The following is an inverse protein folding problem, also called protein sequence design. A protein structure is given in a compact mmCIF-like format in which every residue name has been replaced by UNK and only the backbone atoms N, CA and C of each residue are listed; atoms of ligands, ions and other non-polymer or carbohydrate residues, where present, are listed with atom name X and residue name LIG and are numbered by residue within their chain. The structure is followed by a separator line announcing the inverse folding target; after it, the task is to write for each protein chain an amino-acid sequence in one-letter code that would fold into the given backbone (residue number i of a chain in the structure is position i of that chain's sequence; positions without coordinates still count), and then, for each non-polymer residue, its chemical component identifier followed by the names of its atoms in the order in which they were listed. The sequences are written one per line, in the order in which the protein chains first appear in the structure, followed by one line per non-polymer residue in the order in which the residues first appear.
data_IF_453339228906
#
_entry.id   IF_453339228906
#
_cell.length_a   1.000
_cell.length_b   1.000
_cell.length_c   1.000
_cell.angle_alpha   90.00
_cell.angle_beta   90.00
_cell.angle_gamma   90.00
#
_symmetry.space_group_name_H-M   'P 1'
#
loop_
_entity.id
_entity.type
_entity.pdbx_description
1 polymer ?
#
# COMPACT_ATOMS: atom_id res chain seq x y z
N UNK A 1 -8.08 -75.74 0.92
CA UNK A 1 -7.85 -76.98 2.06
C UNK A 1 -7.22 -75.43 3.04
N UNK A 2 -7.64 -74.99 3.73
CA UNK A 2 -7.81 -74.91 5.37
C UNK A 2 -6.99 -74.53 6.27
N UNK A 3 -6.91 -73.42 6.70
CA UNK A 3 -6.72 -73.46 7.93
C UNK A 3 -7.10 -72.86 9.00
N UNK A 4 -8.30 -72.85 9.33
CA UNK A 4 -8.78 -72.68 10.86
C UNK A 4 -8.00 -71.78 11.97
N UNK A 5 -8.21 -70.37 11.79
CA UNK A 5 -9.14 -70.06 13.05
C UNK A 5 -8.45 -70.37 14.23
N UNK A 6 -7.89 -69.81 15.40
CA UNK A 6 -7.88 -69.57 17.13
C UNK A 6 -7.97 -67.84 17.21
N UNK A 7 -9.43 -67.69 18.00
CA UNK A 7 -9.68 -66.44 18.85
C UNK A 7 -9.88 -66.36 20.23
N UNK A 8 -9.41 -65.25 20.70
CA UNK A 8 -10.06 -64.66 22.08
C UNK A 8 -9.24 -63.16 21.99
N UNK A 9 -11.07 -62.56 22.82
CA UNK A 9 -10.96 -61.68 23.28
C UNK A 9 -10.60 -60.87 24.63
N UNK A 10 -9.86 -59.60 24.60
CA UNK A 10 -10.59 -58.51 26.01
C UNK A 10 -10.74 -57.65 25.42
N UNK A 11 -11.42 -56.70 26.66
CA UNK A 11 -12.28 -55.92 26.67
C UNK A 11 -12.06 -54.19 26.63
N UNK A 12 -12.69 -53.64 26.05
CA UNK A 12 -13.05 -51.81 26.23
C UNK A 12 -13.04 -51.28 27.50
N UNK A 13 -12.39 -50.75 28.55
CA UNK A 13 -13.32 -49.63 28.90
C UNK A 13 -13.88 -48.21 28.31
N UNK A 14 -14.87 -48.23 28.96
CA UNK A 14 -15.45 -47.22 28.80
C UNK A 14 -15.04 -45.92 29.87
N UNK A 15 -14.42 -45.23 29.87
CA UNK A 15 -14.85 -44.14 30.92
C UNK A 15 -15.32 -42.78 30.50
N UNK A 16 -15.92 -41.79 31.43
CA UNK A 16 -17.16 -40.26 30.76
C UNK A 16 -16.43 -38.82 31.29
N UNK A 17 -16.09 -37.99 30.25
CA UNK A 17 -15.94 -37.10 31.20
C UNK A 17 -14.81 -36.24 31.99
N UNK A 18 -14.45 -35.25 31.20
CA UNK A 18 -14.97 -33.80 31.36
C UNK A 18 -14.21 -32.73 30.47
N UNK A 19 -15.10 -31.43 29.94
CA UNK A 19 -14.26 -30.06 29.68
C UNK A 19 -13.06 -30.17 28.68
N UNK A 20 -13.95 -29.77 27.74
CA UNK A 20 -13.38 -29.47 26.04
C UNK A 20 -14.17 -27.85 26.11
N UNK A 21 -12.71 -27.04 26.66
CA UNK A 21 -12.53 -26.02 26.56
C UNK A 21 -12.51 -25.22 25.15
N UNK A 22 -12.95 -24.65 25.19
CA UNK A 22 -13.14 -24.04 23.34
C UNK A 22 -10.97 -23.44 23.41
N UNK A 23 -10.79 -24.13 22.39
CA UNK A 23 -9.47 -24.11 21.70
C UNK A 23 -9.61 -22.59 20.22
N UNK A 24 -9.11 -21.46 20.25
CA UNK A 24 -9.39 -20.67 19.57
C UNK A 24 -8.42 -20.82 17.83
N UNK A 25 -9.49 -21.25 17.11
CA UNK A 25 -8.65 -21.72 15.60
C UNK A 25 -7.76 -20.67 14.97
N UNK A 26 -6.20 -20.75 15.81
CA UNK A 26 -4.98 -20.14 15.07
C UNK A 26 -5.18 -20.88 13.87
N UNK A 27 -5.92 -19.93 12.90
CA UNK A 27 -5.43 -20.82 11.28
C UNK A 27 -4.04 -19.52 11.49
N UNK A 28 -3.03 -20.61 11.14
CA UNK A 28 -1.72 -19.71 10.63
C UNK A 28 -1.65 -19.59 9.23
N UNK A 29 -1.68 -18.03 8.84
CA UNK A 29 -1.05 -17.69 7.71
C UNK A 29 0.06 -18.21 7.74
N UNK A 30 1.03 -19.21 7.06
CA UNK A 30 2.05 -19.20 7.02
C UNK A 30 2.80 -18.15 6.57
N UNK A 31 3.68 -17.30 6.68
CA UNK A 31 4.35 -16.42 6.23
C UNK A 31 4.88 -17.12 4.97
N UNK A 32 4.44 -17.13 4.12
CA UNK A 32 5.14 -17.34 2.41
C UNK A 32 7.19 -16.94 2.52
N UNK A 33 7.85 -17.35 2.70
CA UNK A 33 9.03 -17.49 2.91
C UNK A 33 9.46 -16.26 1.57
N UNK A 34 10.19 -15.14 2.32
CA UNK A 34 10.91 -14.27 2.09
C UNK A 34 10.10 -12.68 1.54
N UNK A 35 9.19 -12.26 1.83
CA UNK A 35 8.18 -11.12 1.59
C UNK A 35 7.55 -10.90 2.94
N UNK A 36 7.70 -9.11 3.82
CA UNK A 36 6.75 -8.94 4.64
C UNK A 36 5.97 -7.53 3.73
N UNK A 37 5.24 -7.11 4.49
CA UNK A 37 4.16 -5.91 4.10
C UNK A 37 3.76 -5.13 5.58
N UNK A 38 3.56 -3.84 5.34
CA UNK A 38 2.67 -3.42 6.75
C UNK A 38 3.03 -1.57 6.39
N UNK A 39 2.05 -0.87 7.52
CA UNK A 39 1.93 0.27 7.45
C UNK A 39 2.63 0.58 8.69
N UNK A 40 3.52 1.57 9.02
CA UNK A 40 3.78 2.12 10.78
C UNK A 40 3.01 3.80 10.69
N UNK A 41 2.26 3.79 11.89
CA UNK A 41 1.62 5.29 12.05
C UNK A 41 2.64 5.99 12.84
N UNK A 42 2.96 6.82 12.44
CA UNK A 42 4.21 8.21 13.35
C UNK A 42 3.16 8.93 13.62
N UNK A 43 3.05 8.90 15.31
CA UNK A 43 2.37 9.96 15.92
C UNK A 43 3.46 11.31 15.91
N UNK A 44 2.98 12.53 15.21
CA UNK A 44 3.51 14.04 16.01
C UNK A 44 3.62 14.08 17.09
N UNK A 45 4.33 14.13 17.42
CA UNK A 45 5.18 14.51 18.59
C UNK A 45 6.24 15.97 18.74
N UNK A 46 6.05 16.82 19.46
CA UNK A 46 6.35 18.12 19.39
C UNK A 46 8.13 18.88 19.05
N UNK A 47 9.12 17.45 19.02
CA UNK A 47 10.39 17.48 18.67
C UNK A 47 11.09 17.53 17.30
N UNK A 48 10.84 19.18 16.84
CA UNK A 48 11.29 19.43 15.78
C UNK A 48 11.19 18.80 14.29
N UNK A 49 9.73 17.81 14.25
CA UNK A 49 9.30 17.24 13.18
C UNK A 49 10.52 16.09 12.75
N UNK A 50 10.92 15.45 14.22
CA UNK A 50 12.31 14.37 13.55
C UNK A 50 11.29 13.35 14.20
N UNK A 51 11.40 12.09 13.90
CA UNK A 51 10.59 10.97 14.54
C UNK A 51 11.43 9.70 13.65
N UNK A 52 11.82 8.39 14.73
CA UNK A 52 11.98 7.26 14.08
C UNK A 52 11.36 6.31 14.84
N UNK A 53 11.02 5.42 14.65
CA UNK A 53 10.72 4.13 15.05
C UNK A 53 10.84 2.75 14.76
N UNK A 54 10.61 1.71 15.50
CA UNK A 54 11.01 0.51 15.06
C UNK A 54 10.24 -0.26 14.83
N UNK A 55 10.07 -0.97 13.18
CA UNK A 55 9.42 -2.17 13.32
C UNK A 55 9.86 -3.40 13.47
N UNK A 56 9.32 -4.62 13.76
CA UNK A 56 8.94 -5.35 13.96
C UNK A 56 8.69 -6.56 12.53
N UNK A 57 9.35 -7.26 12.16
CA UNK A 57 8.56 -8.77 10.85
C UNK A 57 8.06 -9.35 12.14
N UNK A 58 7.12 -9.85 11.08
CA UNK A 58 5.99 -10.73 11.79
C UNK A 58 6.80 -12.22 11.82
N UNK A 59 7.80 -12.26 11.21
CA UNK A 59 8.66 -13.73 11.44
C UNK A 59 10.12 -12.87 11.07
N UNK A 60 10.85 -14.34 11.68
CA UNK A 60 12.19 -13.31 11.25
C UNK A 60 12.77 -13.81 9.47
N UNK A 61 13.25 -13.12 9.00
CA UNK A 61 14.27 -13.37 7.53
C UNK A 61 14.99 -14.40 7.97
N UNK A 62 15.64 -14.71 7.19
CA UNK A 62 16.94 -15.95 7.42
C UNK A 62 18.15 -15.16 7.08
N UNK A 63 18.97 -15.65 8.37
CA UNK A 63 20.35 -15.11 8.33
C UNK A 63 21.23 -15.23 7.09
N UNK A 64 22.38 -14.55 7.11
CA UNK A 64 22.99 -14.71 5.93
C UNK A 64 22.86 -13.84 4.62
N UNK A 65 21.50 -13.67 4.74
CA UNK A 65 21.54 -12.83 3.86
C UNK A 65 20.40 -11.04 3.79
N UNK A 66 21.22 -10.30 3.15
CA UNK A 66 20.41 -9.03 3.69
C UNK A 66 19.39 -8.88 3.71
N UNK A 67 17.90 -7.65 3.94
CA UNK A 67 16.70 -7.90 3.92
C UNK A 67 16.28 -6.22 3.59
N UNK A 68 16.00 -6.61 2.29
CA UNK A 68 15.89 -4.60 1.74
C UNK A 68 14.48 -4.00 2.14
N UNK A 69 14.34 -3.01 2.47
CA UNK A 69 12.74 -2.14 2.89
C UNK A 69 12.82 -1.26 1.76
N UNK A 70 11.51 -0.94 1.50
CA UNK A 70 10.78 -0.14 0.47
C UNK A 70 9.71 0.82 1.57
N UNK A 71 10.21 2.07 1.29
CA UNK A 71 9.12 2.71 2.04
C UNK A 71 7.82 3.83 1.08
N UNK A 72 7.29 3.82 1.37
CA UNK A 72 6.43 5.26 1.10
C UNK A 72 5.92 5.97 2.46
N UNK A 73 5.75 7.81 1.82
CA UNK A 73 5.14 8.65 2.89
C UNK A 73 3.54 8.30 2.52
N UNK A 74 2.37 7.92 3.35
CA UNK A 74 0.88 7.96 3.98
C UNK A 74 0.66 8.65 4.84
N UNK A 75 -0.09 10.20 4.84
CA UNK A 75 -0.61 10.67 5.41
C UNK A 75 -1.76 10.58 6.20
N UNK A 76 -2.63 9.26 5.91
CA UNK A 76 -3.75 8.62 6.17
C UNK A 76 -4.94 10.07 6.11
N UNK A 77 -5.88 9.22 6.24
CA UNK A 77 -7.55 10.24 5.89
C UNK A 77 -7.78 11.24 7.06
N UNK A 78 -6.73 11.82 7.53
CA UNK A 78 -7.26 12.55 8.86
C UNK A 78 -7.30 14.08 8.42
N UNK A 79 -6.78 14.22 7.32
CA UNK A 79 -6.24 15.92 6.76
C UNK A 79 -7.38 16.70 5.99
N UNK A 80 -8.41 18.02 5.86
CA UNK A 80 -8.62 18.04 4.87
C UNK A 80 -7.74 19.24 4.19
N UNK A 81 -6.33 19.09 4.40
CA UNK A 81 -5.09 20.44 3.79
C UNK A 81 -4.40 19.14 3.13
N UNK A 82 -3.97 19.43 2.24
CA UNK A 82 -2.83 18.39 1.43
C UNK A 82 -1.18 19.27 2.14
N UNK A 83 -1.17 18.01 2.84
CA UNK A 83 0.44 17.83 4.11
C UNK A 83 1.34 18.44 2.89
N UNK A 84 2.37 19.53 3.84
CA UNK A 84 3.94 19.61 3.51
C UNK A 84 4.33 18.03 3.09
N UNK A 85 6.05 18.81 2.25
CA UNK A 85 6.77 17.44 1.98
C UNK A 85 7.00 16.60 3.27
N UNK A 86 7.44 15.25 3.59
CA UNK A 86 8.29 15.06 4.25
C UNK A 86 9.37 14.07 3.71
N UNK A 87 10.32 13.69 4.62
CA UNK A 87 11.61 13.27 4.18
C UNK A 87 12.08 11.70 4.93
N UNK A 88 11.54 10.57 4.15
CA UNK A 88 11.85 9.00 4.93
C UNK A 88 12.64 8.59 4.94
N UNK A 89 13.36 7.41 5.33
CA UNK A 89 14.60 6.84 5.32
C UNK A 89 14.27 5.50 6.42
N UNK A 90 14.71 4.56 5.98
CA UNK A 90 14.98 3.54 7.15
C UNK A 90 16.85 3.24 7.75
N UNK A 91 16.59 2.87 8.86
CA UNK A 91 17.77 2.78 9.55
C UNK A 91 17.67 0.65 10.56
N UNK A 92 18.94 0.48 10.81
CA UNK A 92 19.06 -0.66 11.64
C UNK A 92 18.51 -1.82 11.02
N UNK A 93 18.49 -1.89 10.02
CA UNK A 93 18.07 -2.89 9.11
C UNK A 93 18.74 -4.51 9.37
N UNK A 94 18.34 -5.19 10.14
CA UNK A 94 18.17 -6.29 10.58
C UNK A 94 17.04 -7.16 10.13
N UNK A 95 17.05 -9.02 9.90
CA UNK A 95 16.29 -10.02 10.00
C UNK A 95 15.18 -9.97 10.63
N UNK A 96 15.05 -9.41 11.55
CA UNK A 96 13.97 -9.26 12.76
C UNK A 96 12.98 -7.98 12.42
N UNK A 97 14.12 -7.16 12.67
CA UNK A 97 13.12 -5.84 12.40
C UNK A 97 13.82 -4.87 11.27
N UNK A 98 13.24 -3.36 11.06
CA UNK A 98 14.34 -2.61 11.05
C UNK A 98 13.41 -1.11 11.64
N UNK A 99 14.37 -0.30 11.28
CA UNK A 99 13.66 1.18 11.86
C UNK A 99 13.52 2.03 11.39
N UNK A 100 12.36 2.75 10.90
CA UNK A 100 11.58 4.20 9.63
C UNK A 100 11.76 5.29 10.42
N UNK A 101 12.31 5.78 9.63
CA UNK A 101 12.29 7.86 10.34
C UNK A 101 11.89 8.17 8.99
N UNK A 102 11.10 9.74 9.65
CA UNK A 102 10.64 10.55 9.15
C UNK A 102 11.05 11.96 9.47
N UNK A 103 11.46 12.99 8.83
CA UNK A 103 11.12 14.34 8.85
C UNK A 103 10.54 15.54 8.13
N UNK A 104 9.60 16.20 9.02
CA UNK A 104 8.54 16.79 8.28
C UNK A 104 9.24 17.88 7.51
N UNK A 105 9.14 18.42 6.13
CA UNK A 105 9.82 19.58 5.50
C UNK A 105 9.19 20.64 5.34
N UNK A 106 7.90 21.33 6.39
CA UNK A 106 7.30 22.38 6.08
C UNK A 106 6.85 22.54 7.47
N UNK A 107 5.56 23.77 7.71
CA UNK A 107 5.31 24.13 9.13
C UNK A 107 4.38 23.26 9.66
N UNK A 108 3.88 22.40 8.52
CA UNK A 108 3.17 21.24 8.86
C UNK A 108 1.58 21.77 8.78
N UNK A 109 0.61 20.67 8.50
CA UNK A 109 -0.98 21.03 8.59
C UNK A 109 -1.29 20.25 10.02
N UNK A 110 -0.44 19.77 10.92
CA UNK A 110 -0.72 18.84 11.62
C UNK A 110 -1.21 17.68 11.43
N UNK A 111 -1.74 16.27 12.25
CA UNK A 111 -1.98 14.95 11.65
C UNK A 111 -0.96 14.13 11.40
N UNK A 112 -1.56 12.81 11.77
CA UNK A 112 -0.59 11.51 11.75
C UNK A 112 -0.09 11.32 11.05
N UNK A 113 1.29 10.59 10.64
CA UNK A 113 1.77 10.44 9.18
C UNK A 113 2.25 8.82 9.12
N UNK A 114 1.39 7.87 7.96
CA UNK A 114 1.59 6.75 8.19
C UNK A 114 2.57 6.50 7.27
N UNK A 115 3.88 5.55 7.24
CA UNK A 115 4.60 5.00 6.25
C UNK A 115 4.25 3.96 6.06
N UNK A 116 3.59 3.33 4.50
CA UNK A 116 3.92 2.26 3.79
C UNK A 116 5.15 1.43 3.82
N UNK A 117 5.06 0.38 3.86
CA UNK A 117 6.35 -0.19 3.82
C UNK A 117 6.10 -1.96 3.31
N UNK A 118 7.40 -2.14 2.18
CA UNK A 118 7.64 -3.26 2.30
C UNK A 118 8.86 -3.75 2.36
N UNK A 119 9.02 -5.07 2.17
CA UNK A 119 10.55 -5.72 2.54
C UNK A 119 10.73 -7.46 2.11
N UNK A 120 11.65 -7.32 1.40
CA UNK A 120 11.76 -8.88 0.76
C UNK A 120 13.34 -9.18 1.25
N UNK A 121 13.65 -10.58 1.22
CA UNK A 121 14.86 -11.07 1.05
C UNK A 121 15.46 -11.92 0.10
N UNK A 122 16.40 -11.37 -0.31
CA UNK A 122 16.93 -12.71 -1.46
C UNK A 122 16.80 -12.31 -2.80
N UNK A 123 17.27 -13.17 -3.88
CA UNK A 123 16.59 -12.93 -5.13
C UNK A 123 15.27 -13.35 -5.45
N UNK A 124 14.47 -12.44 -6.08
CA UNK A 124 12.96 -12.69 -6.39
C UNK A 124 12.84 -12.24 -8.03
N UNK A 125 12.38 -13.33 -8.55
CA UNK A 125 12.05 -14.49 -10.00
C UNK A 125 11.48 -12.71 -10.67
N UNK A 126 12.56 -12.62 -11.59
CA UNK A 126 12.06 -10.80 -12.37
C UNK A 126 12.82 -10.04 -12.07
N UNK A 127 13.09 -9.71 -11.02
CA UNK A 127 13.29 -8.75 -10.31
C UNK A 127 14.79 -8.47 -9.76
N UNK A 128 15.69 -7.09 -10.84
CA UNK A 128 16.56 -7.07 -9.93
C UNK A 128 16.51 -5.77 -9.10
N UNK A 129 17.36 -6.19 -7.74
CA UNK A 129 17.64 -4.86 -6.96
C UNK A 129 18.54 -5.03 -6.61
N UNK A 130 19.25 -3.70 -5.77
CA UNK A 130 21.01 -3.18 -5.07
C UNK A 130 20.47 -2.11 -4.38
N UNK A 131 21.69 -1.91 -3.64
CA UNK A 131 22.01 -0.91 -2.91
C UNK A 131 23.12 0.23 -3.99
N UNK A 132 22.69 1.53 -4.23
CA UNK A 132 23.66 2.18 -4.46
C UNK A 132 23.92 3.27 -3.68
N UNK A 133 25.66 3.45 -3.13
CA UNK A 133 25.73 3.78 -1.87
C UNK A 133 26.60 5.16 -2.89
N UNK A 134 26.33 6.39 -1.98
CA UNK A 134 26.90 7.81 -1.91
C UNK A 134 28.34 8.03 -1.28
N UNK A 135 28.79 8.71 -1.55
CA UNK A 135 30.34 9.46 -1.29
C UNK A 135 30.04 10.57 -0.20
N UNK A 136 30.81 10.97 0.25
CA UNK A 136 31.11 11.72 1.39
C UNK A 136 30.59 12.98 0.08
N UNK A 137 29.37 13.92 0.87
CA UNK A 137 29.39 15.35 0.09
C UNK A 137 28.40 16.56 1.43
N UNK A 138 28.86 17.78 1.12
CA UNK A 138 27.75 18.68 1.88
C UNK A 138 26.75 19.61 1.60
N UNK A 139 26.56 19.81 0.31
CA UNK A 139 25.41 19.93 0.26
C UNK A 139 25.10 20.33 -1.67
N UNK A 140 23.55 20.29 -2.23
CA UNK A 140 23.18 20.03 -3.63
C UNK A 140 22.81 18.98 -3.87
N UNK A 141 22.66 18.41 -5.58
CA UNK A 141 22.10 16.98 -5.74
C UNK A 141 23.52 16.44 -6.13
N UNK A 142 23.16 14.99 -5.53
CA UNK A 142 24.05 13.75 -5.41
C UNK A 142 23.54 12.82 -6.95
N UNK A 143 24.00 12.55 -7.91
CA UNK A 143 23.28 11.42 -8.37
C UNK A 143 24.52 10.26 -8.74
N UNK A 144 23.88 8.76 -8.65
CA UNK A 144 24.08 7.88 -8.95
C UNK A 144 23.85 7.08 -10.35
N UNK A 145 24.94 6.65 -11.40
CA UNK A 145 24.08 6.02 -12.55
C UNK A 145 24.12 4.15 -11.75
N UNK A 146 23.26 4.12 -12.11
CA UNK A 146 22.94 2.46 -11.79
C UNK A 146 22.45 1.56 -13.04
N UNK A 147 23.64 0.33 -13.43
CA UNK A 147 23.17 -0.01 -14.62
C UNK A 147 22.68 -1.57 -13.97
N UNK A 148 21.74 -1.83 -15.01
CA UNK A 148 21.00 -3.63 -14.69
C UNK A 148 22.24 -4.32 -14.89
N UNK A 149 22.18 -5.48 -14.06
CA UNK A 149 22.90 -6.51 -14.54
C UNK A 149 22.44 -7.22 -16.53
N UNK A 150 21.18 -6.87 -16.37
CA UNK A 150 20.87 -7.29 -18.03
C UNK A 150 19.64 -6.21 -18.43
N UNK A 151 19.90 -5.95 -19.65
CA UNK A 151 18.92 -5.18 -20.33
C UNK A 151 17.50 -5.30 -20.15
N UNK A 152 16.30 -4.73 -19.98
CA UNK A 152 15.20 -5.60 -19.99
C UNK A 152 14.32 -4.80 -21.19
N UNK A 153 13.54 -5.97 -21.47
CA UNK A 153 12.48 -5.78 -23.09
C UNK A 153 11.85 -4.36 -23.03
N UNK A 154 11.27 -3.75 -21.73
CA UNK A 154 11.10 -2.41 -21.81
C UNK A 154 11.59 -1.78 -20.62
N UNK A 155 11.06 -0.48 -20.40
CA UNK A 155 11.71 0.01 -19.25
C UNK A 155 10.44 -0.42 -17.78
N UNK A 156 11.51 -0.41 -17.34
CA UNK A 156 11.05 -1.30 -15.70
C UNK A 156 10.35 -0.22 -14.65
N UNK A 157 9.49 -0.96 -14.11
CA UNK A 157 9.38 -0.20 -12.88
C UNK A 157 10.22 -0.17 -12.09
N UNK A 158 10.56 1.25 -11.27
CA UNK A 158 11.45 1.36 -10.30
C UNK A 158 11.17 2.03 -8.94
N UNK A 159 11.68 1.07 -7.78
CA UNK A 159 11.38 1.90 -6.45
C UNK A 159 12.36 2.05 -5.77
N UNK A 160 12.55 2.78 -5.41
CA UNK A 160 13.34 3.22 -3.97
C UNK A 160 13.47 4.03 -2.66
N UNK A 161 14.29 3.40 -1.80
CA UNK A 161 14.28 3.85 -0.23
C UNK A 161 15.59 4.21 0.18
N UNK A 162 15.76 5.38 0.60
CA UNK A 162 16.75 6.19 1.64
C UNK A 162 16.91 4.80 2.56
N UNK A 163 18.47 4.65 2.59
CA UNK A 163 18.87 3.71 4.11
C UNK A 163 19.92 4.48 4.67
N UNK A 164 20.17 4.85 5.99
CA UNK A 164 21.16 5.26 6.42
C UNK A 164 21.95 4.28 7.16
N UNK A 165 22.99 4.62 6.99
CA UNK A 165 24.30 3.40 7.29
C UNK A 165 24.87 4.12 8.74
N UNK A 166 24.66 5.39 9.32
CA UNK A 166 24.83 6.09 10.46
C UNK A 166 23.10 6.04 11.24
N UNK A 167 23.12 5.19 12.20
CA UNK A 167 21.41 5.30 13.14
C UNK A 167 21.31 7.05 13.54
N UNK A 168 19.96 7.51 13.85
CA UNK A 168 19.76 8.89 14.41
C UNK A 168 20.12 9.90 13.77
N UNK A 169 21.20 9.75 12.28
CA UNK A 169 21.10 11.02 11.41
C UNK A 169 20.04 12.10 10.97
N UNK A 170 19.77 12.76 11.82
CA UNK A 170 18.10 13.54 10.96
C UNK A 170 18.97 14.59 10.29
N UNK A 171 20.16 15.01 10.49
CA UNK A 171 20.99 16.35 8.93
C UNK A 171 20.95 15.22 7.45
N UNK A 172 20.73 13.99 7.76
CA UNK A 172 21.25 12.88 6.33
C UNK A 172 19.71 12.71 5.95
N UNK A 173 18.51 13.51 6.45
CA UNK A 173 17.42 13.48 5.86
C UNK A 173 17.51 14.08 4.03
N UNK A 174 16.89 13.09 3.72
CA UNK A 174 16.89 13.73 1.36
C UNK A 174 15.91 13.57 0.99
N UNK A 175 15.28 14.07 -0.12
CA UNK A 175 14.93 13.62 -0.83
C UNK A 175 15.73 12.81 -2.07
N UNK A 176 14.56 11.74 -2.31
CA UNK A 176 15.41 10.88 -3.68
C UNK A 176 14.46 10.81 -4.60
N UNK A 177 14.49 10.65 -5.92
CA UNK A 177 13.61 10.68 -7.21
C UNK A 177 14.77 9.86 -8.32
N UNK A 178 14.30 8.97 -9.37
CA UNK A 178 15.27 8.77 -10.32
C UNK A 178 14.89 9.53 -11.66
N UNK A 179 15.91 9.74 -12.27
CA UNK A 179 16.51 10.27 -13.42
C UNK A 179 17.00 9.41 -14.48
N UNK A 180 16.77 9.79 -15.86
CA UNK A 180 17.43 9.13 -16.91
C UNK A 180 16.99 7.74 -16.66
N UNK A 181 15.95 7.25 -17.13
CA UNK A 181 15.59 5.64 -16.73
C UNK A 181 15.70 5.51 -18.58
N UNK A 182 16.28 3.93 -18.52
CA UNK A 182 16.47 3.37 -19.79
C UNK A 182 15.90 1.93 -19.28
N UNK A 183 16.07 0.87 -20.35
CA UNK A 183 16.17 -0.93 -20.31
C UNK A 183 17.40 -1.11 -19.91
N UNK A 184 18.39 -0.80 -19.35
CA UNK A 184 19.91 -1.15 -19.34
C UNK A 184 20.31 -0.43 -17.67
N UNK A 185 19.84 0.83 -17.82
CA UNK A 185 19.85 1.74 -16.26
C UNK A 185 19.35 2.85 -16.18
N UNK A 186 19.46 3.65 -14.90
CA UNK A 186 18.70 4.39 -14.32
C UNK A 186 20.01 5.50 -13.26
N UNK A 187 19.59 6.94 -12.94
CA UNK A 187 20.52 7.31 -12.55
C UNK A 187 19.44 7.77 -11.24
N UNK A 188 19.67 7.35 -9.50
CA UNK A 188 19.18 7.98 -8.51
C UNK A 188 19.63 8.72 -8.18
N UNK A 189 19.07 9.90 -7.87
CA UNK A 189 19.66 11.50 -7.50
C UNK A 189 19.39 11.72 -5.78
N UNK A 190 19.85 12.06 -5.01
CA UNK A 190 19.70 13.04 -3.41
C UNK A 190 20.06 14.26 -3.61
N UNK A 191 19.07 15.09 -2.89
CA UNK A 191 18.82 16.16 -2.56
C UNK A 191 18.88 16.42 -1.19
N UNK A 192 19.58 17.27 -0.21
CA UNK A 192 19.60 17.67 1.01
C UNK A 192 18.50 18.10 1.31
N UNK A 193 17.82 17.77 2.41
CA UNK A 193 16.32 17.86 2.91
C UNK A 193 16.65 19.53 3.77
N UNK A 194 17.90 20.23 3.93
CA UNK A 194 18.01 21.27 4.63
C UNK A 194 19.28 21.84 4.31
N UNK A 195 19.23 23.00 3.96
CA UNK A 195 20.26 23.09 2.68
C UNK A 195 21.39 23.93 3.92
N UNK A 196 22.79 23.67 3.48
CA UNK A 196 24.14 23.19 3.93
C UNK A 196 23.93 23.05 5.94
N UNK A 197 23.56 21.61 6.34
CA UNK A 197 22.80 21.64 7.54
C UNK A 197 24.39 20.47 7.98
N UNK A 198 24.90 20.04 7.16
CA UNK A 198 26.38 19.32 6.83
C UNK A 198 26.69 18.51 6.42
N UNK A 199 28.20 17.87 7.13
CA UNK A 199 28.66 16.73 5.88
C UNK A 199 27.25 15.09 5.88
N UNK A 200 27.20 14.80 4.84
CA UNK A 200 26.53 13.46 4.70
C UNK A 200 27.29 12.20 4.53
N UNK A 201 27.15 11.15 5.05
CA UNK A 201 27.94 10.15 4.41
C UNK A 201 27.51 8.88 5.21
N UNK A 202 27.90 7.71 4.81
CA UNK A 202 27.47 6.56 4.35
C UNK A 202 25.90 6.27 3.82
N UNK A 203 25.37 7.30 2.92
CA UNK A 203 24.44 7.02 2.43
C UNK A 203 23.94 6.03 1.41
N UNK A 204 23.11 5.09 1.43
CA UNK A 204 22.56 4.17 0.38
C UNK A 204 21.07 4.42 0.04
N UNK A 205 20.68 4.20 -1.30
CA UNK A 205 19.78 3.92 -1.80
C UNK A 205 19.50 2.78 -2.10
N UNK A 206 18.54 1.81 -1.24
CA UNK A 206 18.17 0.51 -2.09
C UNK A 206 16.79 1.17 -3.20
N UNK A 207 17.26 -0.03 -4.03
CA UNK A 207 15.81 0.02 -5.42
C UNK A 207 15.78 -1.02 -5.80
N UNK A 208 14.80 -1.70 -6.31
CA UNK A 208 14.07 -2.75 -6.78
C UNK A 208 13.53 -2.36 -8.85
N UNK A 209 13.90 -3.01 -9.37
CA UNK A 209 13.74 -3.12 -10.82
C UNK A 209 12.74 -4.07 -11.46
N UNK A 210 11.63 -3.90 -12.14
CA UNK A 210 10.91 -5.07 -12.61
C UNK A 210 9.83 -4.40 -14.04
N UNK A 211 9.63 -5.49 -14.46
CA UNK A 211 8.15 -5.14 -15.88
C UNK A 211 7.29 -6.06 -15.44
N UNK A 212 7.22 -7.13 -14.51
CA UNK A 212 6.51 -7.67 -13.85
C UNK A 212 6.20 -7.64 -12.63
N UNK A 213 5.61 -7.46 -11.81
CA UNK A 213 5.92 -8.19 -10.19
C UNK A 213 6.03 -9.59 -9.85
N UNK A 214 6.70 -9.91 -9.31
CA UNK A 214 6.30 -11.34 -8.90
C UNK A 214 4.83 -12.08 -8.32
N UNK A 215 4.52 -13.05 -8.08
CA UNK A 215 3.09 -13.57 -7.69
C UNK A 215 3.41 -13.67 -6.43
N UNK A 216 4.87 -13.81 -5.84
CA UNK A 216 5.32 -13.98 -4.32
C UNK A 216 4.91 -12.71 -3.26
N UNK A 217 4.55 -11.83 -4.05
CA UNK A 217 4.73 -10.30 -3.32
C UNK A 217 2.96 -10.20 -3.08
N UNK A 218 2.56 -11.06 -4.20
CA UNK A 218 0.64 -10.73 -3.32
C UNK A 218 0.42 -9.22 -3.95
N UNK A 219 1.42 -8.26 -4.41
CA UNK A 219 0.49 -7.66 -5.25
C UNK A 219 -0.18 -7.78 -6.24
N UNK A 220 -1.70 -6.35 -6.58
CA UNK A 220 -2.55 -6.47 -6.98
C UNK A 220 -2.35 -5.69 -8.23
N UNK A 221 -1.70 -4.71 -7.83
CA UNK A 221 -1.74 -3.04 -9.18
C UNK A 221 -0.52 -2.62 -9.43
N UNK A 222 -0.21 -2.22 -10.50
CA UNK A 222 1.15 -1.40 -10.43
C UNK A 222 1.38 -0.77 -11.86
N UNK A 223 1.44 0.35 -11.79
CA UNK A 223 1.19 0.92 -13.05
C UNK A 223 1.92 2.82 -12.84
N UNK A 224 2.15 3.69 -13.81
CA UNK A 224 2.32 4.58 -13.90
C UNK A 224 1.48 5.87 -13.42
N UNK A 225 1.53 7.07 -12.72
CA UNK A 225 0.84 8.57 -12.83
C UNK A 225 1.69 9.60 -13.74
N UNK A 226 1.21 10.22 -14.96
CA UNK A 226 1.94 11.33 -15.38
C UNK A 226 1.43 12.72 -14.89
N UNK A 227 2.20 13.32 -14.20
CA UNK A 227 2.05 14.86 -14.00
C UNK A 227 2.17 15.63 -15.42
N UNK A 228 1.77 16.40 -15.93
CA UNK A 228 1.98 16.78 -17.08
C UNK A 228 2.70 18.15 -17.19
N UNK A 229 3.90 18.59 -18.05
CA UNK A 229 4.29 20.22 -17.89
C UNK A 229 3.13 21.49 -17.89
N UNK A 230 1.84 20.64 -17.94
CA UNK A 230 0.86 21.81 -18.16
C UNK A 230 -0.17 22.04 -16.99
N UNK A 231 0.14 21.04 -15.80
CA UNK A 231 -0.78 21.24 -14.88
C UNK A 231 0.17 22.34 -13.96
N UNK A 232 -0.94 23.15 -13.23
CA UNK A 232 -0.31 24.17 -12.27
C UNK A 232 -0.34 23.65 -11.10
N UNK A 233 0.34 23.89 -10.09
CA UNK A 233 -0.18 23.52 -8.88
C UNK A 233 -1.16 24.78 -8.02
N UNK A 234 -2.23 24.65 -7.03
CA UNK A 234 -3.22 25.48 -6.69
C UNK A 234 -2.69 25.50 -4.88
N UNK A 235 -3.14 27.51 -4.86
CA UNK A 235 -3.15 27.12 -3.06
C UNK A 235 -4.11 26.16 -2.71
N UNK A 236 -5.09 25.87 -2.81
CA UNK A 236 -6.01 24.89 -2.19
C UNK A 236 -5.21 23.51 -2.34
N UNK A 237 -4.42 23.30 -2.52
CA UNK A 237 -3.53 22.02 -2.78
C UNK A 237 -1.92 22.15 -2.09
N UNK A 238 -2.11 23.41 -1.63
CA UNK A 238 -0.63 23.87 -0.39
C UNK A 238 0.35 23.74 -1.68
N UNK A 239 0.09 24.00 -2.83
CA UNK A 239 0.80 24.48 -4.33
C UNK A 239 1.61 23.05 -4.39
N UNK A 240 0.93 22.04 -3.89
CA UNK A 240 1.13 20.70 -5.07
C UNK A 240 -0.19 19.97 -5.63
N UNK A 241 0.55 19.36 -6.70
CA UNK A 241 -0.20 18.83 -7.65
C UNK A 241 -0.60 17.11 -7.56
N UNK A 242 -1.79 17.10 -7.44
CA UNK A 242 -2.47 15.79 -6.75
C UNK A 242 -3.34 15.25 -7.69
N UNK A 243 -3.27 14.34 -7.78
CA UNK A 243 -4.57 13.31 -8.70
C UNK A 243 -5.00 11.98 -7.80
N UNK A 244 -6.43 11.75 -8.05
CA UNK A 244 -6.73 10.52 -7.15
C UNK A 244 -6.55 9.58 -8.49
N UNK A 245 -6.35 7.98 -7.92
CA UNK A 245 -5.87 6.89 -8.48
C UNK A 245 -7.35 6.00 -8.05
N UNK A 246 -8.35 5.44 -8.81
CA UNK A 246 -8.91 4.58 -8.29
C UNK A 246 -8.49 2.81 -8.77
N UNK A 247 -8.44 2.13 -7.78
CA UNK A 247 -8.08 0.99 -7.84
C UNK A 247 -8.82 0.18 -8.96
N UNK A 248 -8.26 -1.08 -9.64
CA UNK A 248 -9.43 -1.72 -10.06
C UNK A 248 -10.59 -2.53 -9.60
N UNK A 249 -9.86 -3.21 -8.56
CA UNK A 249 -10.82 -3.76 -8.01
C UNK A 249 -11.17 -3.17 -6.03
N UNK A 250 -12.38 -2.52 -5.43
CA UNK A 250 -11.90 -2.90 -4.05
C UNK A 250 -11.28 -3.61 -3.34
N UNK A 251 -10.67 -3.01 -2.03
CA UNK A 251 -9.28 -3.84 -0.84
C UNK A 251 -10.40 -3.82 0.37
N UNK A 252 -10.26 -5.17 0.86
CA UNK A 252 -10.97 -5.54 2.06
C UNK A 252 -10.43 -4.43 3.43
N UNK A 253 -8.80 -3.92 3.01
CA UNK A 253 -8.69 -2.80 3.58
C UNK A 253 -7.60 -1.62 3.00
N UNK A 254 -7.29 -0.87 3.41
CA UNK A 254 -6.41 0.22 2.85
C UNK A 254 -5.22 -0.40 2.61
N UNK A 255 -4.62 -0.30 0.96
CA UNK A 255 -3.54 -1.60 0.72
C UNK A 255 -2.51 -0.54 1.01
N UNK A 256 -1.05 -1.28 1.41
CA UNK A 256 0.13 -0.39 1.01
C UNK A 256 0.38 -0.05 -0.14
N UNK A 257 0.57 0.97 -0.62
CA UNK A 257 1.12 1.85 -2.04
C UNK A 257 2.57 2.35 -1.47
N UNK A 258 3.41 1.63 -2.87
CA UNK A 258 4.81 2.24 -2.39
C UNK A 258 4.87 2.96 -4.08
N UNK A 259 5.55 4.39 -4.07
CA UNK A 259 6.00 5.10 -4.61
C UNK A 259 6.79 5.68 -5.14
N UNK A 260 7.47 5.78 -6.03
CA UNK A 260 8.47 6.60 -6.51
C UNK A 260 8.72 7.48 -7.84
N UNK A 261 9.33 8.66 -7.30
CA UNK A 261 9.11 9.89 -8.60
C UNK A 261 10.15 9.75 -9.37
N UNK A 262 9.73 9.83 -10.70
CA UNK A 262 11.04 10.00 -11.73
C UNK A 262 10.82 11.25 -12.53
N UNK A 263 12.07 11.34 -12.82
CA UNK A 263 11.92 12.76 -13.97
C UNK A 263 11.65 12.40 -15.14
N UNK A 264 10.44 12.57 -15.61
CA UNK A 264 9.68 12.11 -16.88
C UNK A 264 10.77 13.07 -18.32
N UNK A 265 11.80 12.08 -18.54
CA UNK A 265 12.36 12.66 -19.38
C UNK A 265 11.59 12.99 -20.98
N UNK A 266 11.44 14.61 -20.86
CA UNK A 266 10.91 15.29 -22.32
C UNK A 266 12.35 14.98 -23.30
N UNK A 267 11.22 14.13 -24.34
CA UNK A 267 12.42 13.50 -25.98
C UNK A 267 12.34 15.08 -26.42
N UNK A 268 12.15 16.17 -25.80
CA UNK A 268 12.22 17.81 -27.00
C UNK A 268 13.94 18.01 -26.68
N UNK A 269 14.46 17.47 -27.54
CA UNK A 269 16.11 18.16 -27.62
C UNK A 269 16.13 19.64 -27.68
N UNK A 270 15.20 20.19 -27.79
CA UNK A 270 15.18 21.88 -27.86
C UNK A 270 14.90 22.52 -26.32
N UNK A 271 14.47 21.77 -25.19
CA UNK A 271 14.58 22.66 -23.90
C UNK A 271 15.87 22.80 -23.15
N UNK A 272 15.93 23.87 -23.18
CA UNK A 272 17.64 24.38 -23.07
C UNK A 272 17.83 24.32 -21.44
N UNK A 273 17.19 23.55 -20.06
CA UNK A 273 16.79 23.07 -18.75
C UNK A 273 16.07 22.22 -18.80
N UNK A 274 15.83 21.13 -18.56
CA UNK A 274 15.30 19.92 -18.36
C UNK A 274 14.87 20.04 -16.98
N UNK A 275 14.17 20.58 -16.35
CA UNK A 275 14.58 20.80 -14.29
C UNK A 275 14.68 19.32 -13.98
N UNK A 276 16.27 19.26 -13.07
CA UNK A 276 16.56 17.97 -13.04
C UNK A 276 16.26 17.24 -11.42
N UNK A 277 15.28 18.05 -10.83
CA UNK A 277 14.92 18.14 -9.46
C UNK A 277 15.31 19.30 -8.38
N UNK A 278 15.02 18.99 -6.92
CA UNK A 278 14.55 18.29 -6.43
C UNK A 278 13.28 17.63 -6.72
N UNK A 279 12.74 16.38 -6.12
CA UNK A 279 11.34 16.02 -6.72
C UNK A 279 10.82 15.05 -5.72
N UNK A 280 9.66 15.52 -4.66
CA UNK A 280 8.94 14.35 -4.14
C UNK A 280 7.62 13.86 -4.31
N UNK A 281 7.30 12.62 -3.64
CA UNK A 281 6.21 12.23 -3.67
C UNK A 281 5.67 11.79 -2.43
N UNK A 282 3.77 12.02 -2.30
CA UNK A 282 3.86 11.39 -1.10
C UNK A 282 1.77 10.78 -1.68
N UNK A 283 1.43 9.91 -0.61
CA UNK A 283 -0.26 9.60 -0.71
C UNK A 283 -0.68 10.38 0.18
N UNK A 284 -1.44 11.39 -0.09
CA UNK A 284 -2.09 12.12 0.90
C UNK A 284 -3.59 11.39 1.49
N UNK A 285 -4.18 10.47 0.91
CA UNK A 285 -4.89 9.31 1.42
C UNK A 285 -4.72 7.99 0.15
N UNK A 286 -4.91 7.16 1.33
CA UNK A 286 -5.37 5.81 0.40
C UNK A 286 -6.63 5.06 1.74
N UNK A 287 -7.65 4.72 0.70
CA UNK A 287 -8.75 3.84 1.00
C UNK A 287 -8.99 2.76 0.48
N UNK A 288 -10.12 2.43 0.45
CA UNK A 288 -10.33 0.63 -0.06
C UNK A 288 -10.59 0.51 -1.48
N UNK A 289 -10.88 1.93 -1.98
CA UNK A 289 -11.13 2.05 -3.76
C UNK A 289 -10.09 2.93 -4.53
N UNK A 290 -9.38 3.54 -3.75
CA UNK A 290 -8.77 4.76 -4.92
C UNK A 290 -7.30 4.86 -3.67
N UNK A 291 -6.74 5.92 -3.98
CA UNK A 291 -5.08 6.59 -3.38
C UNK A 291 -5.34 7.84 -4.04
N UNK A 292 -4.83 9.14 -3.61
CA UNK A 292 -4.59 10.24 -4.08
C UNK A 292 -3.27 10.36 -4.03
N UNK A 293 -2.06 10.73 -4.82
CA UNK A 293 -1.06 10.99 -4.71
C UNK A 293 -0.73 12.34 -5.47
N UNK A 294 -0.26 13.09 -4.64
CA UNK A 294 0.79 14.05 -4.14
C UNK A 294 2.06 14.04 -4.60
N UNK A 295 2.21 14.82 -6.07
CA UNK A 295 3.77 15.64 -5.77
C UNK A 295 4.50 17.01 -5.38
N UNK A 296 5.24 17.35 -5.39
CA UNK A 296 6.57 18.71 -5.47
C UNK A 296 7.38 18.62 -6.36
N UNK A 297 7.31 19.68 -6.84
CA UNK A 297 8.74 19.85 -8.02
C UNK A 297 9.48 21.35 -8.10
N UNK A 298 10.53 21.44 -8.54
CA UNK A 298 11.37 22.61 -8.49
C UNK A 298 11.08 23.46 -9.12
N UNK A 299 10.09 23.50 -10.12
CA UNK A 299 9.61 24.05 -10.91
C UNK A 299 8.65 25.03 -10.02
N UNK A 300 8.13 24.66 -9.10
CA UNK A 300 7.36 25.88 -8.37
C UNK A 300 5.93 26.05 -9.05
N UNK A 301 5.18 27.42 -9.22
CA UNK A 301 4.51 27.50 -8.88
C UNK A 301 4.05 28.29 -11.07
N UNK A 302 5.04 28.73 -10.92
CA UNK A 302 5.29 29.36 -12.44
C UNK A 302 6.77 29.36 -13.05
N UNK A 303 7.13 28.13 -12.80
CA UNK A 303 8.44 27.82 -13.14
C UNK A 303 8.25 26.47 -14.57
N UNK A 304 9.20 26.64 -15.40
CA UNK A 304 9.47 25.48 -16.90
C UNK A 304 9.22 24.02 -16.49
N UNK A 305 8.06 23.55 -16.43
CA UNK A 305 7.74 21.78 -16.16
C UNK A 305 7.91 21.10 -17.53
N UNK A 306 8.68 19.82 -16.80
CA UNK A 306 8.90 18.86 -17.77
C UNK A 306 7.37 17.63 -17.24
N UNK A 307 7.79 16.37 -18.05
CA UNK A 307 6.44 15.77 -17.08
C UNK A 307 7.29 14.75 -15.76
N UNK A 308 6.18 15.22 -15.23
CA UNK A 308 6.84 14.16 -14.29
C UNK A 308 6.02 12.40 -13.30
N UNK A 309 6.85 11.68 -13.66
CA UNK A 309 6.17 10.13 -13.68
C UNK A 309 6.09 10.01 -12.25
N UNK A 310 5.31 9.15 -11.92
CA UNK A 310 5.15 8.32 -10.40
C UNK A 310 4.72 7.11 -10.79
N UNK A 311 5.52 5.93 -10.08
CA UNK A 311 5.58 4.87 -10.64
C UNK A 311 4.53 4.40 -9.39
N UNK A 312 4.32 3.16 -9.25
CA UNK A 312 3.42 2.78 -7.96
C UNK A 312 3.33 0.88 -8.32
N UNK A 313 3.28 0.56 -6.76
CA UNK A 313 2.88 -0.35 -6.50
C UNK A 313 2.14 -0.78 -5.34
N UNK A 314 1.03 -1.76 -6.06
CA UNK A 314 -0.18 -1.86 -4.80
C UNK A 314 0.13 -3.15 -4.52
N UNK A 315 -0.29 -3.32 -3.07
CA UNK A 315 -0.12 -4.65 -1.79
C UNK A 315 -0.53 -4.91 -0.92
N UNK A 316 -1.96 -5.66 -1.06
CA UNK A 316 -2.90 -5.71 -0.08
C UNK A 316 -4.18 -7.04 -0.71
N UNK A 317 -4.98 -7.00 0.20
CA UNK A 317 -6.43 -8.21 -0.46
C UNK A 317 -7.36 -7.41 -0.90
N UNK A 318 -7.72 -7.92 -1.98
CA UNK A 318 -8.76 -7.85 -2.43
C UNK A 318 -9.91 -7.57 -1.10
N UNK A 319 -11.08 -7.13 -1.40
CA UNK A 319 -12.60 -7.22 -0.97
C UNK A 319 -13.02 -8.79 -1.46
N UNK A 320 -13.23 -9.16 -1.10
CA UNK A 320 -13.71 -10.50 -1.49
C UNK A 320 -15.47 -10.57 -1.65
N UNK A 321 -16.24 -9.44 -1.60
CA UNK A 321 -17.89 -9.23 -1.67
C UNK A 321 -17.29 -8.70 -3.11
N UNK A 322 -15.83 -8.26 -3.99
CA UNK A 322 -16.06 -7.99 -5.31
C UNK A 322 -16.62 -9.01 -6.17
N UNK A 323 -16.82 -10.52 -5.99
CA UNK A 323 -17.50 -11.22 -6.71
C UNK A 323 -18.27 -12.10 -5.96
N UNK A 324 -18.74 -11.83 -4.83
CA UNK A 324 -19.49 -12.20 -3.45
C UNK A 324 -21.44 -12.30 -4.72
N UNK A 325 -21.79 -13.61 -4.64
CA UNK A 325 -23.34 -13.53 -4.92
C UNK A 325 -24.04 -14.28 -3.55
N UNK A 326 -25.02 -13.02 -3.10
CA UNK A 326 -25.44 -13.10 -1.96
C UNK A 326 -27.05 -13.66 -2.51
N UNK A 327 -27.80 -14.12 -2.13
CA UNK A 327 -29.41 -14.58 -2.57
C UNK A 327 -30.18 -13.60 -1.50
N UNK A 328 -31.97 -13.83 -1.55
CA UNK A 328 -32.56 -13.79 -1.05
C UNK A 328 -32.71 -11.74 -0.72
N UNK A 329 -31.89 -11.06 -1.61
CA UNK A 329 -31.41 -9.51 -0.98
C UNK A 329 -30.28 -9.51 -0.26
N UNK A 330 -29.74 -10.12 0.66
CA UNK A 330 -28.91 -10.37 1.72
C UNK A 330 -27.78 -9.35 0.83
N UNK A 331 -27.08 -8.89 1.65
CA UNK A 331 -25.73 -8.25 0.80
C UNK A 331 -24.61 -8.37 1.55
N UNK A 332 -23.63 -8.18 0.67
CA UNK A 332 -22.10 -9.05 0.88
C UNK A 332 -21.13 -8.40 2.20
N UNK A 333 -21.00 -8.71 3.09
CA UNK A 333 -20.38 -8.09 4.22
C UNK A 333 -18.84 -9.21 4.31
N UNK A 334 -17.82 -8.06 4.46
CA UNK A 334 -16.39 -9.26 4.34
C UNK A 334 -16.06 -9.37 6.18
N UNK A 335 -15.77 -10.49 6.21
CA UNK A 335 -14.94 -10.51 7.81
C UNK A 335 -14.01 -10.79 7.99
N UNK A 336 -13.19 -11.33 6.58
CA UNK A 336 -11.56 -11.47 6.61
C UNK A 336 -11.09 -10.84 5.24
N UNK A 337 -9.65 -11.11 4.85
CA UNK A 337 -9.39 -10.73 3.13
C UNK A 337 -9.89 -11.91 2.46
N UNK A 338 -10.27 -13.11 3.51
CA UNK A 338 -10.45 -14.44 1.87
C UNK A 338 -11.99 -14.75 2.59
N UNK A 339 -12.70 -14.24 3.27
CA UNK A 339 -13.79 -14.75 4.02
C UNK A 339 -15.21 -13.36 4.19
N UNK A 340 -16.53 -13.35 3.57
CA UNK A 340 -17.80 -13.05 3.31
C UNK A 340 -18.77 -13.86 3.88
N UNK A 341 -19.69 -12.81 3.94
CA UNK A 341 -20.85 -13.75 4.68
C UNK A 341 -21.96 -12.92 4.27
N UNK A 342 -23.34 -13.53 3.83
CA UNK A 342 -24.27 -12.55 3.02
C UNK A 342 -25.22 -12.31 4.19
N UNK A 343 -25.16 -10.96 4.61
CA UNK A 343 -26.25 -10.13 5.97
C UNK A 343 -27.55 -9.54 5.27
N UNK A 344 -28.58 -9.61 6.19
CA UNK A 344 -29.97 -9.17 5.79
C UNK A 344 -30.01 -7.62 6.19
N UNK A 345 -30.49 -6.73 5.10
CA UNK A 345 -30.32 -5.73 5.74
C UNK A 345 -31.34 -5.69 7.83
N UNK A 346 -30.71 -5.06 7.91
CA UNK A 346 -31.87 -4.99 9.92
C UNK A 346 -32.29 -3.82 9.91
N UNK A 347 -32.30 -2.50 9.64
CA UNK A 347 -33.18 -1.31 9.22
C UNK A 347 -33.60 -0.89 8.09
N UNK A 348 -34.94 -0.74 8.30
CA UNK A 348 -35.66 -0.13 7.04
C UNK A 348 -36.32 0.91 6.94
N UNK A 349 -36.01 2.03 6.28
CA UNK A 349 -37.10 3.20 6.79
C UNK A 349 -38.66 2.94 6.87
N UNK A 350 -38.89 4.50 7.68
CA UNK A 350 -40.43 4.18 7.95
C UNK A 350 -41.39 4.76 6.83
N UNK A 351 -41.00 5.22 5.73
CA UNK A 351 -41.81 5.71 4.84
C UNK A 351 -43.17 4.66 4.25
N UNK A 352 -44.20 4.83 4.23
CA UNK A 352 -45.74 4.59 3.80
C UNK A 352 -45.23 4.25 1.68
N UNK A 353 -45.15 3.44 1.44
CA UNK A 353 -45.05 3.01 -0.60
C UNK A 353 -45.45 1.90 -0.70
N UNK A 354 -46.11 1.34 -0.25
CA UNK A 354 -47.24 -0.21 -0.23
C UNK A 354 -46.42 -0.50 -1.49
N UNK A 355 -45.92 -2.08 -1.24
CA UNK A 355 -46.10 -3.27 -2.54
C UNK A 355 -46.63 -4.43 -2.07
N UNK A 356 -47.02 -5.02 -2.88
CA UNK A 356 -48.13 -6.25 -3.33
C UNK A 356 -46.85 -7.39 -3.18
N UNK A 357 -46.34 -8.07 -2.99
CA UNK A 357 -45.79 -9.77 -3.01
C UNK A 357 -46.43 -10.64 -3.70
N UNK A 358 -45.43 -11.28 -4.75
CA UNK A 358 -46.23 -12.54 -5.21
C UNK A 358 -47.14 -13.94 -4.32
N UNK A 359 -46.73 -13.50 -2.89
CA UNK A 359 -47.53 -14.59 -2.07
C UNK A 359 -48.91 -13.61 -1.47
N UNK A 360 -48.97 -12.59 -2.20
CA UNK A 360 -50.82 -12.33 -1.59
C UNK A 360 -50.58 -11.16 -0.10
N UNK A 361 -49.14 -10.85 -0.08
CA UNK A 361 -48.67 -10.19 1.29
C UNK A 361 -48.19 -8.61 0.77
N UNK A 362 -49.04 -7.97 1.83
CA UNK A 362 -49.00 -6.04 1.60
C UNK A 362 -47.52 -5.60 2.48
N UNK A 363 -46.62 -4.97 2.12
CA UNK A 363 -45.75 -4.54 2.60
C UNK A 363 -45.51 -3.19 2.96
N UNK A 364 -45.57 -2.48 3.55
CA UNK A 364 -44.99 -0.46 4.21
C UNK A 364 -44.32 -0.27 3.16
N UNK A 365 -43.26 -0.91 2.65
CA UNK A 365 -42.48 -0.45 1.60
C UNK A 365 -41.34 -1.40 1.20
N UNK A 366 -40.96 -1.29 0.12
CA UNK A 366 -39.83 -2.29 -0.81
C UNK A 366 -38.61 -2.65 0.24
N UNK A 367 -38.14 -2.08 0.90
CA UNK A 367 -37.59 -2.63 1.85
C UNK A 367 -37.22 -3.88 3.34
N UNK A 368 -38.87 -3.51 3.31
CA UNK A 368 -39.57 -4.47 4.70
C UNK A 368 -39.75 -5.34 3.57
N UNK A 369 -39.96 -5.63 2.25
CA UNK A 369 -40.32 -6.69 1.76
C UNK A 369 -39.14 -8.00 1.52
N UNK A 370 -38.05 -6.93 1.00
CA UNK A 370 -36.62 -7.51 0.96
C UNK A 370 -35.92 -8.14 2.15
N UNK A 371 -36.41 -7.27 3.16
CA UNK A 371 -35.77 -7.27 4.56
C UNK A 371 -36.71 -9.41 5.17
N UNK A 372 -38.12 -9.27 4.72
CA UNK A 372 -38.71 -10.38 4.88
C UNK A 372 -37.84 -11.91 4.16
N UNK A 373 -38.04 -11.48 2.67
CA UNK A 373 -37.40 -12.54 2.01
C UNK A 373 -36.01 -12.68 2.59
N UNK A 374 -35.71 -11.65 2.60
CA UNK A 374 -33.62 -12.36 2.98
C UNK A 374 -33.66 -13.20 4.67
N UNK A 375 -34.81 -12.16 5.45
CA UNK A 375 -34.58 -13.62 6.85
C UNK A 375 -35.29 -14.70 7.13
N UNK A 376 -36.48 -15.03 6.18
CA UNK A 376 -37.31 -15.86 5.83
C UNK A 376 -37.04 -16.86 5.16
N UNK A 377 -36.08 -16.38 4.14
CA UNK A 377 -35.37 -16.79 2.59
C UNK A 377 -36.73 -17.17 1.88
N UNK A 378 -37.94 -16.51 1.99
CA UNK A 378 -38.87 -16.42 1.16
C UNK A 378 -38.53 -16.44 -0.55
N UNK A 379 -39.43 -17.40 -1.17
CA UNK A 379 -39.77 -17.55 -2.74
C UNK A 379 -40.83 -16.53 -3.14
N UNK A 380 -40.55 -15.45 -2.88
CA UNK A 380 -41.48 -14.66 -3.51
C UNK A 380 -40.69 -13.21 -4.00
N UNK A 381 -41.31 -12.61 -4.95
CA UNK A 381 -40.80 -11.48 -5.16
C UNK A 381 -41.92 -10.35 -5.09
N UNK A 382 -41.40 -8.90 -5.43
CA UNK A 382 -42.69 -7.61 -6.00
C UNK A 382 -43.20 -8.03 -6.94
N UNK A 383 -44.89 -8.20 -6.74
CA UNK A 383 -45.65 -8.41 -7.97
C UNK A 383 -46.18 -6.84 -8.79
N UNK A 384 -46.63 -6.36 -7.83
CA UNK A 384 -46.90 -4.74 -8.41
C UNK A 384 -46.95 -3.77 -7.03
N UNK A 385 -46.65 -2.00 -7.51
CA UNK A 385 -47.01 -1.24 -6.61
C UNK A 385 -48.10 -1.00 -5.79
N UNK A 386 -48.53 -0.56 -4.80
CA UNK A 386 -49.91 -0.75 -3.98
C UNK A 386 -49.81 -2.25 -3.24
N UNK A 387 -51.46 -2.27 -2.60
CA UNK A 387 -51.85 -2.95 -1.50
C UNK A 387 -51.82 -4.62 -2.94
N UNK A 388 -51.94 -5.90 -2.42
CA UNK A 388 -52.84 -6.39 -3.05
C UNK A 388 -54.28 -6.45 -2.86
N UNK A 389 -54.96 -7.01 -3.80
CA UNK A 389 -56.74 -7.17 -3.98
C UNK A 389 -56.61 -8.66 -4.55
#
# INVERSE_FOLDING_TARGET
MSSNQFTQSIEIPVEKGSDLCAMPLNHLLTPRQGVQRGKLDIQQVRDNGFHCQSVSFNSSFNSGTPVRVFASINHGNESSTVHDTAFIWVEDVTTSRFKACLVQGGQGAGGNTTIDWFAFQGSQSGVYHGGASFSLFTTGTQCNRVAFPQAFSVVPKVHVTVQHGTVEQKQDAMSVWIANISTSQFEVCLHESRTFDGPHSKLMVNWMAYEHYPMAWEAKESSEIVFSEKEIPTADNTHALCKNVSFRNPFYAPPVVLTTVINGGSNNANKACPVKGPLSSWLEEVTNSHFRLCIRDNAGYDGQRSNVIVDYLVIGDLDPCTNASCKYYSHCVASSPDQFTCVCENSCPSYEEQVCASNGRTFNNLCLLKQEICRTRGNYTKYHPGSCT
#
